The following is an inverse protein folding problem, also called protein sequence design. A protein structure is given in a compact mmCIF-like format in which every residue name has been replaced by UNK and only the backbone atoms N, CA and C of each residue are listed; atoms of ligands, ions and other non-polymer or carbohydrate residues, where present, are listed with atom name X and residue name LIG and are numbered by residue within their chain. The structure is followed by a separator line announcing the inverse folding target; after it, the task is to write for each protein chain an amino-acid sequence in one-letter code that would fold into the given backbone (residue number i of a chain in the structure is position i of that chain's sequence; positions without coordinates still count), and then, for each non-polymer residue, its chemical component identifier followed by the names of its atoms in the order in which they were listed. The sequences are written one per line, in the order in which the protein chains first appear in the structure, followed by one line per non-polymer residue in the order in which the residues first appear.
data_IF_213570637678
#
_entry.id   IF_213570637678
#
_cell.length_a   1.000
_cell.length_b   1.000
_cell.length_c   1.000
_cell.angle_alpha   90.00
_cell.angle_beta   90.00
_cell.angle_gamma   90.00
#
_symmetry.space_group_name_H-M   'P 1'
#
loop_
_entity.id
_entity.type
_entity.pdbx_description
1 polymer ?
#
# COMPACT_ATOMS: atom_id res chain seq x y z
N UNK A 1 -4.02 -18.31 -41.23
CA UNK A 1 -3.06 -18.39 -42.63
C UNK A 1 -2.87 -17.75 -43.32
N UNK A 2 -2.71 -16.67 -43.16
CA UNK A 2 -2.58 -15.61 -43.61
C UNK A 2 -0.51 -14.81 -44.23
N UNK A 3 -0.52 -15.65 -42.72
CA UNK A 3 0.88 -15.20 -42.73
C UNK A 3 2.09 -15.71 -43.51
N UNK A 4 1.45 -16.83 -44.09
CA UNK A 4 2.23 -17.88 -44.97
C UNK A 4 2.50 -17.37 -46.68
N UNK A 5 1.22 -16.81 -46.78
CA UNK A 5 1.10 -16.10 -48.02
C UNK A 5 1.76 -15.19 -48.66
N UNK A 6 2.64 -14.17 -47.55
CA UNK A 6 3.54 -13.21 -47.40
C UNK A 6 4.70 -13.43 -47.91
N UNK A 7 5.12 -14.91 -46.81
CA UNK A 7 6.33 -14.95 -46.99
C UNK A 7 6.78 -15.82 -48.20
N UNK A 8 5.60 -16.51 -48.47
CA UNK A 8 5.88 -17.05 -50.13
C UNK A 8 6.17 -15.76 -51.17
N UNK A 9 4.80 -14.99 -50.47
CA UNK A 9 5.12 -13.80 -52.49
C UNK A 9 6.70 -13.14 -51.91
N UNK A 10 6.84 -12.72 -51.37
CA UNK A 10 8.45 -11.99 -50.86
C UNK A 10 9.22 -13.32 -51.08
N UNK A 11 9.11 -14.23 -50.78
CA UNK A 11 10.44 -15.04 -51.16
C UNK A 11 10.26 -15.26 -53.33
N UNK A 12 8.62 -15.20 -53.59
CA UNK A 12 9.00 -15.47 -54.96
C UNK A 12 9.55 -13.88 -55.93
N UNK A 13 9.52 -12.74 -54.99
CA UNK A 13 10.09 -11.18 -55.20
C UNK A 13 10.77 -11.69 -55.36
N UNK A 14 11.90 -12.04 -54.33
CA UNK A 14 13.43 -12.40 -54.45
C UNK A 14 14.08 -13.24 -54.98
N UNK A 15 13.83 -14.67 -55.46
CA UNK A 15 13.75 -15.20 -56.34
C UNK A 15 13.61 -14.40 -58.17
N UNK A 16 12.35 -14.01 -58.22
CA UNK A 16 12.19 -12.86 -59.59
C UNK A 16 13.61 -12.21 -59.28
N UNK A 17 13.69 -11.52 -58.32
CA UNK A 17 14.75 -10.12 -58.52
C UNK A 17 16.40 -10.78 -58.90
N UNK A 18 16.44 -12.02 -58.18
CA UNK A 18 18.24 -13.22 -58.23
C UNK A 18 18.00 -13.46 -59.69
N UNK A 19 16.94 -13.82 -59.92
CA UNK A 19 16.92 -14.06 -62.00
C UNK A 19 16.74 -12.99 -62.95
N UNK A 20 16.90 -11.97 -62.68
CA UNK A 20 16.94 -11.12 -63.26
C UNK A 20 18.35 -9.81 -63.57
N UNK A 21 19.41 -10.46 -62.19
CA UNK A 21 20.11 -9.52 -61.30
C UNK A 21 21.33 -10.30 -62.43
N UNK A 22 20.76 -11.44 -63.06
CA UNK A 22 21.92 -12.78 -63.41
C UNK A 22 22.06 -12.06 -64.83
N UNK A 23 20.46 -12.47 -65.21
CA UNK A 23 20.74 -11.53 -66.58
C UNK A 23 21.54 -10.16 -67.03
N UNK A 24 21.58 -9.02 -66.12
CA UNK A 24 22.09 -7.68 -66.23
C UNK A 24 23.86 -8.48 -66.80
N UNK A 25 24.37 -9.75 -66.46
CA UNK A 25 25.66 -9.86 -66.53
C UNK A 25 25.96 -10.11 -67.63
N UNK A 26 25.24 -11.40 -68.61
CA UNK A 26 25.08 -11.58 -69.62
C UNK A 26 25.12 -10.12 -70.56
N UNK A 27 24.29 -9.99 -70.49
CA UNK A 27 24.23 -8.36 -71.63
C UNK A 27 25.71 -8.01 -71.35
N UNK A 28 26.57 -7.68 -69.69
CA UNK A 28 28.00 -7.50 -70.07
C UNK A 28 29.14 -8.34 -71.38
N UNK A 29 28.59 -9.37 -71.32
CA UNK A 29 28.99 -10.78 -72.00
C UNK A 29 29.18 -10.54 -73.58
N UNK A 30 28.35 -10.00 -74.11
CA UNK A 30 27.92 -9.63 -75.51
C UNK A 30 28.67 -8.35 -76.07
N UNK A 31 29.55 -7.81 -75.13
CA UNK A 31 30.03 -6.85 -76.21
C UNK A 31 31.63 -7.31 -75.77
N UNK A 32 32.42 -7.87 -76.77
CA UNK A 32 33.66 -8.31 -76.89
C UNK A 32 34.52 -6.78 -77.19
N UNK A 33 34.73 -6.41 -75.80
CA UNK A 33 35.69 -5.35 -75.48
C UNK A 33 37.22 -6.63 -75.41
N UNK A 34 38.11 -6.28 -76.47
CA UNK A 34 39.55 -6.94 -76.54
C UNK A 34 40.09 -6.39 -75.40
N UNK A 35 41.12 -6.66 -74.42
CA UNK A 35 41.58 -6.28 -73.22
C UNK A 35 42.69 -5.01 -73.22
N UNK A 36 42.63 -4.35 -72.38
CA UNK A 36 43.48 -4.00 -71.45
C UNK A 36 43.34 -3.66 -70.24
N UNK A 37 43.84 -3.48 -69.50
CA UNK A 37 43.88 -3.19 -67.68
C UNK A 37 42.63 -3.55 -67.16
N UNK A 38 42.22 -4.93 -66.86
CA UNK A 38 41.84 -5.64 -65.26
C UNK A 38 42.14 -4.62 -64.53
N UNK A 39 41.12 -4.20 -63.81
CA UNK A 39 41.50 -3.48 -62.52
C UNK A 39 40.01 -3.24 -61.66
N UNK A 40 39.70 -4.03 -60.90
CA UNK A 40 38.54 -3.96 -60.01
C UNK A 40 37.92 -2.98 -60.12
N UNK A 41 36.54 -2.26 -60.90
CA UNK A 41 35.43 -1.85 -60.72
C UNK A 41 34.75 -2.38 -59.60
N UNK A 42 34.97 -2.15 -57.98
CA UNK A 42 34.14 -2.19 -57.01
C UNK A 42 34.78 -0.98 -56.26
N UNK A 43 34.85 0.30 -56.90
CA UNK A 43 35.09 1.44 -56.14
C UNK A 43 34.60 2.72 -56.70
N UNK A 44 33.60 2.96 -57.26
CA UNK A 44 32.93 4.18 -57.24
C UNK A 44 32.51 4.74 -56.06
N UNK A 45 33.68 4.94 -55.09
CA UNK A 45 33.10 5.89 -54.16
C UNK A 45 33.23 6.98 -54.40
N UNK A 46 31.67 8.02 -54.23
CA UNK A 46 31.40 8.93 -54.18
C UNK A 46 31.88 9.78 -53.91
N UNK A 47 32.82 10.66 -54.63
CA UNK A 47 33.74 11.89 -54.38
C UNK A 47 33.38 12.37 -52.90
N UNK A 48 31.90 12.58 -52.67
CA UNK A 48 31.04 13.31 -51.87
C UNK A 48 31.87 12.78 -50.13
N UNK A 49 32.14 11.64 -50.18
CA UNK A 49 32.07 10.48 -49.19
C UNK A 49 34.01 10.50 -48.69
N UNK A 50 35.11 11.58 -49.52
CA UNK A 50 36.17 11.49 -49.29
C UNK A 50 35.94 12.99 -48.41
N UNK A 51 35.25 13.41 -48.18
CA UNK A 51 35.55 14.43 -46.81
C UNK A 51 34.33 13.91 -45.71
N UNK A 52 35.46 13.13 -44.93
CA UNK A 52 34.99 12.96 -43.44
C UNK A 52 34.08 13.19 -42.57
N UNK A 53 32.32 13.00 -43.32
CA UNK A 53 31.69 12.84 -42.37
C UNK A 53 31.42 11.76 -41.35
N UNK A 54 32.77 11.26 -40.72
CA UNK A 54 32.32 10.49 -39.84
C UNK A 54 32.54 11.84 -38.09
N UNK A 55 31.44 10.92 -37.21
CA UNK A 55 31.02 12.27 -36.12
C UNK A 55 32.61 12.31 -35.10
N UNK A 56 33.90 12.23 -35.57
CA UNK A 56 34.74 12.49 -34.66
C UNK A 56 36.04 12.76 -35.39
N UNK A 57 36.18 14.04 -34.19
CA UNK A 57 36.59 15.43 -34.20
C UNK A 57 38.30 14.98 -34.71
N UNK A 58 38.94 14.70 -35.66
CA UNK A 58 40.20 14.39 -36.13
C UNK A 58 40.29 14.83 -37.59
N UNK A 59 39.57 15.27 -38.32
CA UNK A 59 39.93 15.48 -39.59
C UNK A 59 40.57 16.63 -40.35
N UNK A 60 41.93 16.65 -41.19
CA UNK A 60 42.01 17.71 -41.29
C UNK A 60 40.88 18.84 -41.78
N UNK A 61 40.84 20.19 -41.34
CA UNK A 61 40.25 21.31 -41.60
C UNK A 61 40.83 22.05 -42.90
N UNK A 62 40.44 21.69 -44.14
CA UNK A 62 40.78 22.62 -45.48
C UNK A 62 40.25 23.16 -45.56
N UNK A 63 40.82 24.30 -45.18
CA UNK A 63 40.40 26.17 -45.45
C UNK A 63 39.22 25.84 -46.40
N UNK A 64 38.40 26.80 -46.38
CA UNK A 64 37.42 28.06 -47.37
C UNK A 64 37.90 27.59 -49.01
N UNK A 65 38.67 28.34 -48.58
CA UNK A 65 39.67 28.72 -49.94
C UNK A 65 40.41 27.43 -50.87
N UNK A 66 40.55 26.56 -50.00
CA UNK A 66 41.28 25.41 -50.60
C UNK A 66 40.12 24.80 -51.28
N UNK A 67 39.08 24.34 -50.68
CA UNK A 67 37.98 23.91 -51.07
C UNK A 67 37.46 24.29 -52.49
N UNK A 68 37.57 25.82 -52.80
CA UNK A 68 37.08 26.37 -53.93
C UNK A 68 38.01 25.71 -54.52
N UNK A 69 39.12 25.76 -54.61
CA UNK A 69 40.42 25.89 -55.35
C UNK A 69 40.20 23.91 -56.16
N UNK A 70 40.06 23.32 -54.73
CA UNK A 70 39.89 21.90 -55.05
C UNK A 70 38.62 21.62 -56.72
N UNK A 71 37.54 22.37 -55.85
CA UNK A 71 36.10 22.29 -56.82
C UNK A 71 36.76 22.94 -58.38
N UNK A 72 37.71 24.18 -58.28
CA UNK A 72 37.60 24.46 -59.83
C UNK A 72 38.77 23.36 -60.43
N UNK A 73 39.73 23.06 -59.85
CA UNK A 73 40.71 22.24 -60.20
C UNK A 73 39.75 20.35 -60.71
N UNK A 74 38.90 20.25 -60.25
CA UNK A 74 38.15 19.06 -60.48
C UNK A 74 36.95 19.26 -61.87
N UNK A 75 36.73 20.81 -61.71
CA UNK A 75 35.71 20.96 -62.82
C UNK A 75 36.70 20.91 -64.17
N UNK A 76 38.15 21.74 -64.04
CA UNK A 76 39.14 21.94 -65.25
C UNK A 76 39.70 20.83 -65.58
N UNK A 77 39.73 19.83 -64.26
CA UNK A 77 40.02 17.80 -64.87
C UNK A 77 38.37 17.67 -65.64
N UNK A 78 37.65 17.77 -64.94
CA UNK A 78 36.40 17.03 -66.23
C UNK A 78 36.47 17.37 -67.29
N UNK A 79 36.66 18.88 -67.60
CA UNK A 79 36.62 19.74 -68.85
C UNK A 79 37.65 18.45 -69.33
N UNK A 80 38.68 18.77 -69.10
CA UNK A 80 40.06 17.77 -69.75
C UNK A 80 40.06 16.71 -70.34
N UNK A 81 39.05 15.51 -69.22
CA UNK A 81 38.75 14.38 -69.50
C UNK A 81 37.72 14.03 -70.38
N UNK A 82 36.43 15.03 -70.48
CA UNK A 82 35.71 15.12 -71.35
C UNK A 82 36.25 15.69 -73.30
N UNK A 83 37.08 16.42 -72.75
CA UNK A 83 38.08 17.06 -74.02
C UNK A 83 38.40 15.87 -74.72
N UNK A 84 39.33 14.79 -74.26
CA UNK A 84 39.93 13.77 -73.97
C UNK A 84 39.01 12.58 -74.81
N UNK A 85 37.77 12.63 -74.10
CA UNK A 85 37.23 11.52 -74.18
C UNK A 85 36.38 12.35 -75.96
N UNK A 86 35.98 13.37 -76.19
CA UNK A 86 35.80 14.00 -77.57
C UNK A 86 37.24 13.46 -78.55
N UNK A 87 38.11 13.94 -78.05
CA UNK A 87 39.26 13.15 -79.01
C UNK A 87 40.11 11.99 -79.16
N UNK A 88 39.97 10.99 -77.91
CA UNK A 88 39.63 9.74 -78.26
C UNK A 88 38.42 9.01 -79.33
N UNK A 89 37.47 9.93 -79.19
CA UNK A 89 35.88 9.35 -79.92
C UNK A 89 36.03 9.92 -81.31
N UNK A 90 36.96 10.95 -81.81
CA UNK A 90 37.00 11.36 -83.02
C UNK A 90 38.30 10.61 -83.56
N UNK A 91 39.57 10.42 -82.71
CA UNK A 91 40.19 9.48 -83.47
C UNK A 91 40.36 7.93 -83.57
N UNK A 92 39.44 7.49 -82.65
CA UNK A 92 38.68 6.41 -83.23
C UNK A 92 37.56 6.33 -84.10
N UNK A 93 36.89 7.02 -84.24
CA UNK A 93 36.06 7.35 -85.59
C UNK A 93 36.60 7.39 -87.21
N UNK A 94 37.98 8.42 -86.65
CA UNK A 94 39.07 8.41 -87.69
C UNK A 94 39.75 7.06 -88.40
N UNK A 95 40.21 6.20 -87.16
CA UNK A 95 40.55 4.96 -87.27
C UNK A 95 39.70 3.77 -87.93
N UNK A 96 38.19 4.20 -87.37
CA UNK A 96 37.45 3.42 -88.15
C UNK A 96 36.87 3.38 -89.16
N UNK A 97 36.91 5.04 -90.09
CA UNK A 97 36.97 5.83 -91.13
C UNK A 97 37.87 5.01 -91.93
N UNK A 98 39.14 5.40 -92.04
CA UNK A 98 40.13 4.73 -92.34
C UNK A 98 40.77 3.05 -92.32
N UNK A 99 39.92 2.40 -91.69
CA UNK A 99 40.01 0.85 -91.50
C UNK A 99 38.48 0.42 -92.39
N UNK A 100 37.26 1.73 -92.43
CA UNK A 100 36.62 1.02 -93.56
C UNK A 100 37.02 1.22 -95.17
N UNK A 101 37.61 2.38 -94.91
CA UNK A 101 37.91 2.62 -96.54
C UNK A 101 39.52 2.09 -97.21
N UNK A 102 39.72 1.44 -96.36
CA UNK A 102 41.03 0.05 -96.65
C UNK A 102 40.52 -1.56 -96.30
N UNK A 103 39.17 -1.67 -96.47
CA UNK A 103 38.48 -3.24 -96.18
C UNK A 103 38.59 -3.44 -97.78
N UNK A 104 39.41 -4.33 -97.85
CA UNK A 104 39.63 -5.13 -98.85
C UNK A 104 38.28 -5.81 -100.14
N UNK A 105 37.36 -6.11 -98.92
CA UNK A 105 35.63 -5.82 -99.62
C UNK A 105 35.14 -4.27 -100.02
N UNK A 106 35.36 -3.58 -99.48
CA UNK A 106 34.69 -2.34 -99.71
C UNK A 106 34.28 -1.73 -99.13
N UNK A 107 34.04 -0.28 -99.34
CA UNK A 107 32.96 0.60 -98.65
C UNK A 107 31.99 -0.04 -97.74
N UNK A 108 32.05 -0.74 -96.44
CA UNK A 108 30.24 -1.31 -96.35
C UNK A 108 29.04 -0.29 -96.06
N UNK A 109 28.56 -0.17 -97.17
CA UNK A 109 27.19 0.44 -97.30
C UNK A 109 26.37 -0.27 -96.26
N UNK A 110 25.89 0.48 -95.47
CA UNK A 110 24.85 -0.05 -94.58
C UNK A 110 23.15 -0.05 -95.32
N UNK A 111 22.86 -0.98 -95.76
CA UNK A 111 21.69 -0.92 -96.77
C UNK A 111 20.91 -0.53 -96.06
N UNK A 112 19.85 0.10 -96.56
CA UNK A 112 18.82 1.31 -96.23
C UNK A 112 17.36 0.20 -95.68
N UNK A 113 17.89 -1.27 -96.14
CA UNK A 113 16.75 -2.19 -95.39
C UNK A 113 17.02 -2.23 -94.00
N UNK A 114 18.65 -2.99 -93.70
CA UNK A 114 19.04 -2.79 -92.34
C UNK A 114 19.11 -1.58 -91.70
N UNK A 115 19.15 -0.38 -91.93
CA UNK A 115 18.52 0.69 -91.11
C UNK A 115 17.54 0.74 -90.58
N UNK A 116 16.40 0.48 -91.51
CA UNK A 116 14.84 0.16 -91.17
C UNK A 116 14.60 -0.74 -90.00
N UNK A 117 15.40 -1.98 -90.40
CA UNK A 117 15.32 -2.87 -89.32
C UNK A 117 15.77 -2.71 -88.16
N UNK A 118 17.23 -1.87 -88.19
CA UNK A 118 17.35 -1.36 -86.64
C UNK A 118 16.15 -0.36 -86.51
N UNK A 119 16.06 0.10 -87.30
CA UNK A 119 15.42 1.86 -86.68
C UNK A 119 13.64 0.79 -86.05
N UNK A 120 13.19 -0.14 -86.24
CA UNK A 120 12.14 -1.22 -85.89
C UNK A 120 12.46 -1.77 -85.00
N UNK A 121 13.95 -2.12 -84.56
CA UNK A 121 14.09 -3.05 -83.55
C UNK A 121 14.00 -1.82 -82.41
N UNK A 122 15.06 -0.97 -82.58
CA UNK A 122 14.94 0.20 -81.48
C UNK A 122 13.78 1.42 -80.89
N UNK A 123 12.65 0.78 -82.19
CA UNK A 123 11.37 1.29 -81.77
C UNK A 123 10.66 0.22 -80.92
N UNK A 124 10.81 -0.71 -81.08
CA UNK A 124 10.09 -1.68 -80.49
C UNK A 124 10.82 -2.27 -78.97
N UNK A 125 12.17 -1.72 -78.85
CA UNK A 125 12.94 -1.64 -77.63
C UNK A 125 12.40 -0.61 -76.80
N UNK A 126 12.10 0.63 -77.64
CA UNK A 126 11.69 2.00 -76.80
C UNK A 126 10.18 1.79 -76.75
N UNK A 127 9.53 0.93 -77.10
CA UNK A 127 7.85 0.54 -76.63
C UNK A 127 8.15 -0.24 -75.34
N UNK A 128 9.06 -0.89 -75.33
CA UNK A 128 9.28 -2.31 -74.44
C UNK A 128 9.63 -1.41 -72.87
N UNK A 129 10.80 -0.57 -73.22
CA UNK A 129 11.06 0.19 -71.94
C UNK A 129 10.32 1.42 -70.92
N UNK A 130 9.29 2.04 -72.02
CA UNK A 130 8.32 3.09 -71.69
C UNK A 130 7.55 2.10 -70.81
N UNK A 131 7.16 0.50 -71.26
CA UNK A 131 6.43 -0.17 -70.47
C UNK A 131 6.52 -0.64 -69.21
N UNK A 132 8.53 -0.97 -69.40
CA UNK A 132 8.88 -1.42 -68.08
C UNK A 132 9.04 0.05 -67.31
N UNK A 133 9.00 1.27 -67.91
CA UNK A 133 8.98 2.41 -66.84
C UNK A 133 7.85 2.68 -66.55
N UNK A 134 6.68 2.31 -66.80
CA UNK A 134 5.77 2.55 -66.43
C UNK A 134 5.51 1.84 -65.35
N UNK A 135 5.16 0.37 -65.48
CA UNK A 135 5.22 -0.77 -64.35
C UNK A 135 6.03 -0.77 -63.46
N UNK A 136 7.41 -0.10 -63.35
CA UNK A 136 8.31 0.37 -62.27
C UNK A 136 7.87 1.36 -61.52
N UNK A 137 7.07 2.45 -61.83
CA UNK A 137 6.62 3.92 -61.48
C UNK A 137 5.49 2.95 -60.70
N UNK A 138 4.35 2.21 -61.11
CA UNK A 138 3.26 1.60 -60.42
C UNK A 138 3.52 1.00 -59.08
N UNK A 139 4.72 -0.05 -59.29
CA UNK A 139 4.92 -1.08 -58.04
C UNK A 139 5.71 0.22 -57.07
N UNK A 140 6.49 0.80 -57.32
CA UNK A 140 6.93 2.37 -56.52
C UNK A 140 5.85 2.94 -56.18
N UNK A 141 4.92 3.21 -56.59
CA UNK A 141 3.99 3.88 -55.70
C UNK A 141 2.64 2.83 -54.89
N UNK A 142 2.60 1.38 -55.34
CA UNK A 142 2.30 0.58 -54.30
C UNK A 142 2.82 0.35 -52.93
N UNK A 143 4.74 0.26 -53.75
CA UNK A 143 5.21 0.20 -52.05
C UNK A 143 5.19 1.02 -51.01
N UNK A 144 5.27 2.20 -51.62
CA UNK A 144 5.03 3.83 -51.22
C UNK A 144 3.73 3.25 -50.04
N UNK A 145 2.81 3.40 -50.80
CA UNK A 145 1.27 3.40 -50.24
C UNK A 145 1.72 2.35 -48.81
N UNK A 146 1.95 1.45 -49.28
CA UNK A 146 1.72 0.10 -48.45
C UNK A 146 2.72 0.26 -46.92
N UNK A 147 4.06 0.85 -47.48
CA UNK A 147 4.68 1.34 -46.23
C UNK A 147 4.25 2.25 -45.49
N UNK A 148 3.77 3.53 -45.84
CA UNK A 148 2.64 4.27 -45.19
C UNK A 148 1.59 3.59 -44.64
N UNK A 149 0.85 2.47 -45.47
CA UNK A 149 -0.05 1.79 -44.06
C UNK A 149 0.85 1.08 -43.00
N UNK A 150 1.63 0.53 -43.40
CA UNK A 150 2.46 -0.12 -42.31
C UNK A 150 3.43 0.81 -41.15
N UNK A 151 3.43 1.69 -41.39
CA UNK A 151 4.01 2.55 -40.71
C UNK A 151 3.26 3.09 -39.39
N UNK A 152 1.63 3.80 -40.12
CA UNK A 152 0.65 4.13 -39.33
C UNK A 152 0.09 2.67 -38.65
N UNK A 153 -0.09 1.60 -38.83
CA UNK A 153 -0.19 0.32 -38.28
C UNK A 153 0.69 0.81 -37.25
N UNK A 154 2.16 0.52 -37.36
CA UNK A 154 3.06 0.03 -36.47
C UNK A 154 2.61 1.24 -34.93
N UNK A 155 2.89 2.46 -35.48
CA UNK A 155 2.17 3.59 -34.34
C UNK A 155 1.12 3.32 -33.84
N UNK A 156 0.29 2.71 -34.25
CA UNK A 156 -1.09 2.59 -33.45
C UNK A 156 -0.85 1.15 -32.85
N UNK A 157 0.04 0.02 -32.75
CA UNK A 157 0.24 -0.82 -32.14
C UNK A 157 1.39 -0.29 -30.86
N UNK A 158 2.17 0.38 -31.27
CA UNK A 158 3.02 1.01 -30.24
C UNK A 158 2.32 2.39 -29.29
N UNK A 159 1.05 2.94 -29.67
CA UNK A 159 0.44 3.30 -28.59
C UNK A 159 -0.36 2.52 -27.86
N UNK A 160 -0.98 1.57 -28.42
CA UNK A 160 -1.79 0.21 -28.15
C UNK A 160 -1.01 -0.01 -26.93
N UNK A 161 0.49 -0.68 -27.34
CA UNK A 161 1.53 -1.19 -26.44
C UNK A 161 1.61 -0.55 -25.10
N UNK A 162 1.81 1.04 -25.30
CA UNK A 162 2.53 1.58 -23.57
C UNK A 162 0.87 2.01 -23.30
N UNK A 163 -0.09 2.47 -23.82
CA UNK A 163 -1.60 2.11 -23.14
C UNK A 163 -1.74 0.46 -22.06
N UNK A 164 -1.47 -0.65 -22.96
CA UNK A 164 -1.60 -1.95 -21.79
C UNK A 164 -0.51 -1.98 -21.04
N UNK A 165 0.78 -1.13 -21.38
CA UNK A 165 1.94 -1.48 -20.15
C UNK A 165 0.90 0.11 -19.09
N UNK A 166 0.64 0.95 -19.46
CA UNK A 166 0.20 1.59 -17.84
C UNK A 166 -0.50 0.82 -17.32
N UNK A 167 -1.77 0.49 -18.01
CA UNK A 167 -3.02 0.00 -17.47
C UNK A 167 -2.25 -1.66 -16.64
N UNK A 168 -1.68 -2.30 -17.02
CA UNK A 168 -0.68 -3.69 -16.22
C UNK A 168 -0.08 -3.06 -15.06
N UNK A 169 0.50 -1.44 -15.17
CA UNK A 169 1.04 -0.92 -13.53
C UNK A 169 0.19 -0.67 -13.31
N UNK A 170 -1.00 0.16 -13.42
CA UNK A 170 -2.21 0.40 -12.60
C UNK A 170 -2.87 -1.11 -11.94
N UNK A 171 -2.63 -1.92 -12.32
CA UNK A 171 -3.49 -2.84 -11.87
C UNK A 171 -2.39 -3.29 -10.84
N UNK A 172 -1.29 -3.59 -11.06
CA UNK A 172 -0.03 -3.84 -9.78
C UNK A 172 -0.43 -2.75 -8.50
N UNK A 173 -0.28 -1.67 -9.02
CA UNK A 173 -0.95 -0.73 -7.84
C UNK A 173 -1.63 -1.06 -6.89
N UNK A 174 -3.04 -1.50 -8.01
CA UNK A 174 -4.32 -1.77 -6.78
C UNK A 174 -4.36 -2.98 -6.74
N UNK A 175 -3.43 -4.23 -6.71
CA UNK A 175 -3.19 -5.08 -5.97
C UNK A 175 -2.28 -5.23 -4.47
N UNK A 176 -1.17 -4.38 -5.24
CA UNK A 176 -0.43 -4.28 -4.09
C UNK A 176 -1.55 -3.12 -2.84
N UNK A 177 -2.53 -2.33 -3.21
CA UNK A 177 -3.31 -1.72 -2.27
C UNK A 177 -4.29 -2.83 -1.73
N UNK A 178 -5.04 -3.64 -2.37
CA UNK A 178 -5.57 -4.75 -1.81
C UNK A 178 -4.75 -5.37 -1.04
N UNK A 179 -3.72 -5.87 -1.79
CA UNK A 179 -3.05 -6.42 -0.36
C UNK A 179 -2.61 -6.02 0.60
N UNK A 180 -2.34 -4.67 0.94
CA UNK A 180 -1.77 -4.10 1.78
C UNK A 180 -3.01 -3.54 3.04
N UNK A 181 -4.46 -3.13 1.97
CA UNK A 181 -5.64 -3.23 2.78
C UNK A 181 -6.15 -4.67 3.34
N UNK A 182 -5.60 -5.78 2.88
CA UNK A 182 -5.98 -7.22 3.29
C UNK A 182 -5.23 -7.30 4.92
N UNK A 183 -3.68 -6.72 4.40
CA UNK A 183 -3.05 -7.06 5.43
C UNK A 183 -2.92 -6.16 6.74
N UNK A 184 -3.52 -4.96 6.70
CA UNK A 184 -3.88 -3.65 7.72
C UNK A 184 -4.63 -4.28 8.56
N UNK A 185 -6.08 -4.96 7.97
CA UNK A 185 -7.12 -5.03 8.67
C UNK A 185 -7.23 -6.83 8.74
N UNK A 186 -6.91 -6.77 10.49
CA UNK A 186 -6.77 -8.12 10.95
C UNK A 186 -8.05 -8.81 10.63
N UNK A 187 -8.47 -10.04 10.24
CA UNK A 187 -9.46 -11.17 9.78
C UNK A 187 -10.82 -10.61 10.65
N UNK A 188 -10.48 -10.00 11.94
CA UNK A 188 -11.36 -9.60 13.20
C UNK A 188 -12.39 -8.29 12.83
N UNK A 189 -11.14 -7.33 12.42
CA UNK A 189 -11.78 -5.98 11.86
C UNK A 189 -12.90 -6.09 10.34
N UNK A 190 -12.91 -7.62 9.48
CA UNK A 190 -13.39 -7.40 8.24
C UNK A 190 -14.40 -7.52 8.71
N UNK A 191 -15.77 -6.87 8.95
CA UNK A 191 -17.12 -7.13 9.57
C UNK A 191 -17.84 -7.07 7.72
N UNK A 192 -18.88 -8.22 7.75
CA UNK A 192 -19.47 -8.11 6.53
C UNK A 192 -20.56 -6.58 6.56
N UNK A 193 -21.16 -6.53 5.62
CA UNK A 193 -22.25 -5.38 5.23
C UNK A 193 -23.64 -5.27 6.56
N UNK A 194 -23.92 -6.87 6.95
CA UNK A 194 -24.87 -7.38 7.69
C UNK A 194 -24.39 -6.93 9.06
N UNK A 195 -23.32 -7.32 9.08
CA UNK A 195 -22.68 -7.71 10.57
C UNK A 195 -22.13 -5.61 10.94
N UNK A 196 -22.21 -5.39 9.81
CA UNK A 196 -22.00 -3.43 10.00
C UNK A 196 -23.09 -2.95 10.07
N UNK A 197 -24.55 -3.48 9.95
CA UNK A 197 -25.65 -2.68 10.02
C UNK A 197 -26.21 -3.34 11.30
N UNK A 198 -25.74 -4.64 11.71
CA UNK A 198 -26.23 -5.09 13.12
C UNK A 198 -25.29 -4.50 14.13
N UNK A 199 -23.68 -3.69 13.93
CA UNK A 199 -23.54 -3.36 14.98
C UNK A 199 -23.93 -2.00 14.98
N UNK A 200 -24.10 -1.07 13.91
CA UNK A 200 -24.67 0.35 13.83
C UNK A 200 -26.56 -0.09 14.74
N UNK A 201 -27.25 -0.72 14.60
CA UNK A 201 -28.48 -0.66 15.21
C UNK A 201 -27.94 -1.27 16.33
N UNK A 202 -27.01 -1.89 16.65
CA UNK A 202 -26.39 -2.34 18.40
C UNK A 202 -26.14 -0.92 18.89
N UNK A 203 -25.19 -0.29 18.31
CA UNK A 203 -24.94 1.06 18.98
C UNK A 203 -26.02 2.51 18.67
N UNK A 204 -26.82 2.45 17.54
CA UNK A 204 -28.10 3.32 17.87
C UNK A 204 -29.21 2.86 19.22
N UNK A 205 -29.14 1.32 19.51
CA UNK A 205 -29.95 1.15 20.91
C UNK A 205 -28.98 1.60 22.05
N UNK A 206 -27.23 1.58 22.20
CA UNK A 206 -26.56 2.08 23.22
C UNK A 206 -27.15 3.53 23.41
N UNK A 207 -26.66 4.03 22.07
CA UNK A 207 -27.43 5.75 22.43
C UNK A 207 -28.40 6.43 22.61
N UNK A 208 -29.59 5.09 22.53
CA UNK A 208 -30.69 5.42 23.21
C UNK A 208 -30.48 5.16 24.61
N UNK A 209 -30.06 4.18 24.75
CA UNK A 209 -30.06 4.10 26.91
C UNK A 209 -29.16 4.90 27.26
N UNK A 210 -28.35 4.99 26.76
CA UNK A 210 -27.74 6.42 27.55
C UNK A 210 -28.68 7.87 27.37
N UNK A 211 -28.86 7.70 26.36
CA UNK A 211 -30.03 8.92 26.21
C UNK A 211 -31.08 8.61 27.49
N UNK A 212 -31.80 8.00 27.29
CA UNK A 212 -32.40 7.48 28.52
C UNK A 212 -32.12 7.75 29.97
N UNK A 213 -31.04 7.22 30.15
CA UNK A 213 -30.16 7.23 31.80
C UNK A 213 -29.83 8.44 31.57
N UNK A 214 -29.37 9.76 30.79
CA UNK A 214 -29.16 10.96 31.41
C UNK A 214 -30.27 12.25 31.57
N UNK A 215 -31.77 11.88 30.56
CA UNK A 215 -32.58 11.87 31.01
C UNK A 215 -33.38 11.68 32.51
N UNK A 216 -33.08 10.42 33.44
CA UNK A 216 -33.14 9.61 33.94
C UNK A 216 -32.01 10.92 35.17
N UNK A 217 -30.97 11.00 34.96
CA UNK A 217 -30.33 11.32 35.62
C UNK A 217 -30.15 13.06 36.03
N UNK A 218 -30.39 13.45 34.46
CA UNK A 218 -31.41 14.69 35.02
C UNK A 218 -32.56 14.95 35.70
N UNK A 219 -33.76 14.15 35.49
CA UNK A 219 -34.81 14.47 36.49
C UNK A 219 -34.36 13.85 37.69
N UNK A 220 -33.63 13.44 38.02
CA UNK A 220 -32.70 12.90 39.75
C UNK A 220 -32.06 13.99 40.53
N UNK A 221 -31.40 14.77 39.63
CA UNK A 221 -30.78 15.93 39.95
C UNK A 221 -30.97 17.00 40.31
N UNK A 222 -32.58 17.99 40.48
CA UNK A 222 -32.98 18.74 40.95
C UNK A 222 -33.80 18.00 42.75
N UNK A 223 -33.76 16.59 42.49
CA UNK A 223 -34.87 16.26 43.86
C UNK A 223 -33.40 16.06 44.63
N UNK A 224 -32.31 15.44 44.29
CA UNK A 224 -31.21 15.44 45.39
C UNK A 224 -30.48 16.92 45.72
N UNK A 225 -30.47 17.65 44.39
CA UNK A 225 -29.90 19.13 45.10
C UNK A 225 -30.91 19.60 45.86
N UNK A 226 -32.30 19.49 46.00
CA UNK A 226 -33.06 19.81 46.84
C UNK A 226 -32.82 19.29 47.95
N UNK A 227 -32.78 17.68 48.24
CA UNK A 227 -32.51 16.93 49.37
C UNK A 227 -31.42 17.28 50.51
N UNK A 228 -30.04 17.70 49.70
CA UNK A 228 -28.92 18.52 50.02
C UNK A 228 -29.52 19.48 51.04
N UNK A 229 -29.79 20.71 49.93
CA UNK A 229 -30.58 21.95 50.71
C UNK A 229 -31.39 21.40 52.25
N UNK A 230 -31.86 20.96 51.79
CA UNK A 230 -32.91 20.79 53.34
C UNK A 230 -31.95 20.03 53.75
N UNK A 231 -30.72 19.02 53.86
CA UNK A 231 -30.13 18.12 54.78
C UNK A 231 -28.78 19.73 55.60
N UNK A 232 -28.76 20.20 54.28
CA UNK A 232 -27.48 21.61 54.88
C UNK A 232 -28.63 22.48 55.77
N UNK A 233 -29.63 22.70 55.58
CA UNK A 233 -30.42 23.55 56.70
C UNK A 233 -30.77 22.73 57.85
N UNK A 234 -31.06 21.59 58.39
CA UNK A 234 -31.20 20.71 59.29
C UNK A 234 -29.54 20.66 59.79
N UNK A 235 -28.74 20.71 59.01
CA UNK A 235 -27.16 20.67 59.40
C UNK A 235 -26.67 21.49 60.48
N UNK A 236 -27.24 22.81 59.50
CA UNK A 236 -26.89 24.35 60.37
C UNK A 236 -27.88 24.82 61.40
N UNK A 237 -29.38 24.09 61.28
CA UNK A 237 -29.84 24.30 63.03
C UNK A 237 -29.69 23.29 64.02
N UNK A 238 -28.72 22.00 63.86
CA UNK A 238 -28.47 21.23 64.43
C UNK A 238 -26.67 22.01 65.07
N UNK A 239 -26.00 22.25 64.25
CA UNK A 239 -24.98 23.51 64.37
C UNK A 239 -25.15 24.58 65.57
N UNK A 240 -26.31 24.92 65.08
CA UNK A 240 -26.77 26.26 66.29
C UNK A 240 -27.25 25.24 67.78
N UNK A 241 -28.16 24.32 67.13
CA UNK A 241 -28.05 23.83 68.61
C UNK A 241 -26.77 22.84 69.63
N UNK A 242 -26.44 22.36 68.74
CA UNK A 242 -25.32 22.41 69.36
C UNK A 242 -23.75 22.91 69.68
N UNK A 243 -24.08 23.98 69.52
CA UNK A 243 -23.70 25.89 69.93
C UNK A 243 -24.22 25.96 71.28
N UNK A 244 -25.30 25.73 71.33
CA UNK A 244 -26.05 26.40 72.41
C UNK A 244 -25.91 25.02 73.41
N UNK A 245 -25.86 24.15 73.48
CA UNK A 245 -25.44 22.91 74.49
C UNK A 245 -24.66 22.94 74.82
N UNK A 246 -23.40 22.96 73.43
CA UNK A 246 -21.61 23.34 74.05
C UNK A 246 -22.04 24.30 75.07
N UNK A 247 -22.88 26.05 75.35
CA UNK A 247 -22.27 27.09 75.82
C UNK A 247 -22.65 26.25 77.41
N UNK A 248 -24.55 25.33 77.14
CA UNK A 248 -24.93 25.10 78.39
C UNK A 248 -23.91 24.33 78.91
N UNK A 249 -23.33 23.54 78.50
CA UNK A 249 -22.40 22.48 79.04
C UNK A 249 -21.48 23.37 79.51
N UNK A 250 -20.99 24.11 78.99
CA UNK A 250 -19.45 25.69 79.68
C UNK A 250 -19.91 25.80 80.63
N UNK A 251 -21.24 26.08 81.10
CA UNK A 251 -22.01 26.78 81.59
C UNK A 251 -22.52 26.03 83.05
N UNK A 252 -22.87 25.03 82.96
CA UNK A 252 -22.89 23.45 83.65
C UNK A 252 -21.16 23.42 84.11
N UNK A 253 -20.12 22.83 83.42
CA UNK A 253 -18.76 23.24 84.01
C UNK A 253 -18.56 24.26 85.13
N UNK A 254 -18.62 25.57 84.22
CA UNK A 254 -18.28 26.98 85.28
C UNK A 254 -18.84 26.65 86.34
N UNK A 255 -20.46 26.16 86.78
CA UNK A 255 -21.39 26.19 87.50
C UNK A 255 -20.68 24.90 88.53
N UNK A 256 -19.82 24.15 88.42
CA UNK A 256 -19.25 23.13 89.29
C UNK A 256 -19.89 22.32 89.45
N UNK A 257 -21.37 21.22 88.82
CA UNK A 257 -21.88 20.61 89.29
C UNK A 257 -21.36 19.11 88.50
N UNK A 258 -20.45 19.06 88.79
CA UNK A 258 -18.83 18.11 88.53
C UNK A 258 -19.54 16.65 89.30
N UNK A 259 -20.14 16.00 89.09
CA UNK A 259 -19.82 14.23 89.92
C UNK A 259 -19.06 13.90 89.93
N UNK A 260 -17.98 14.30 90.06
CA UNK A 260 -16.40 13.75 90.32
C UNK A 260 -16.49 12.20 90.48
N UNK A 261 -17.46 11.93 91.98
CA UNK A 261 -17.64 10.56 91.63
C UNK A 261 -18.49 9.49 90.37
N UNK A 262 -18.74 10.15 89.48
CA UNK A 262 -19.70 9.57 88.17
C UNK A 262 -18.78 9.45 87.44
N UNK A 263 -17.61 10.70 86.77
CA UNK A 263 -16.32 11.00 86.40
C UNK A 263 -15.68 9.48 86.78
N UNK A 264 -14.90 9.28 87.85
CA UNK A 264 -14.38 8.58 88.42
C UNK A 264 -15.15 7.05 87.93
N UNK A 265 -16.27 6.86 88.38
CA UNK A 265 -17.03 5.81 87.93
C UNK A 265 -17.23 5.57 86.75
N UNK A 266 -17.44 6.26 85.54
CA UNK A 266 -17.43 5.99 84.45
C UNK A 266 -15.92 5.87 83.49
N UNK A 267 -14.73 6.30 84.01
CA UNK A 267 -13.53 6.03 83.96
C UNK A 267 -12.94 5.28 84.15
N UNK A 268 -13.44 4.36 85.47
CA UNK A 268 -13.47 3.01 86.03
C UNK A 268 -13.81 1.91 84.94
N UNK A 269 -15.52 2.00 84.89
CA UNK A 269 -15.71 1.14 84.13
C UNK A 269 -15.18 1.22 82.69
N UNK A 270 -15.05 2.78 81.96
CA UNK A 270 -14.31 2.51 80.80
C UNK A 270 -12.58 1.65 80.88
N UNK A 271 -11.81 1.93 81.94
CA UNK A 271 -10.88 1.16 81.98
C UNK A 271 -11.01 -0.23 82.19
N UNK A 272 -11.98 -0.48 82.97
CA UNK A 272 -11.74 -2.24 83.47
C UNK A 272 -12.59 -2.92 82.10
N UNK A 273 -13.42 -1.74 81.69
CA UNK A 273 -14.23 -2.51 80.36
C UNK A 273 -12.94 -2.80 79.12
N UNK A 274 -11.71 -2.06 78.80
CA UNK A 274 -11.01 -2.23 77.90
C UNK A 274 -9.84 -3.41 78.52
N UNK A 275 -9.45 -3.27 79.53
CA UNK A 275 -9.12 -4.21 80.41
C UNK A 275 -9.33 -5.63 80.17
N UNK A 276 -11.12 -6.06 80.40
CA UNK A 276 -11.61 -7.38 80.46
C UNK A 276 -11.35 -7.42 78.53
N UNK A 277 -11.98 -6.81 77.85
CA UNK A 277 -11.86 -6.94 76.54
C UNK A 277 -10.36 -7.40 75.96
N UNK A 278 -9.42 -6.37 76.37
CA UNK A 278 -8.52 -7.23 75.91
C UNK A 278 -7.71 -8.85 76.74
N UNK A 279 -8.02 -9.08 77.83
CA UNK A 279 -7.81 -10.22 78.29
C UNK A 279 -8.82 -11.16 77.87
N UNK A 280 -9.48 -11.03 77.22
CA UNK A 280 -10.69 -11.84 76.32
C UNK A 280 -10.44 -12.18 75.28
N UNK A 281 -9.49 -11.33 74.83
CA UNK A 281 -9.33 -11.04 73.09
C UNK A 281 -10.63 -10.49 72.06
N UNK A 282 -11.28 -9.80 72.72
CA UNK A 282 -12.46 -9.31 72.05
C UNK A 282 -12.36 -7.87 71.81
N UNK A 283 -12.12 -7.74 70.02
CA UNK A 283 -11.98 -6.86 69.04
C UNK A 283 -12.86 -5.66 69.49
N UNK A 284 -13.93 -6.42 68.66
CA UNK A 284 -15.79 -5.32 69.31
C UNK A 284 -16.83 -6.25 69.62
N UNK A 285 -17.21 -5.68 70.21
CA UNK A 285 -18.68 -6.13 70.84
C UNK A 285 -19.99 -5.60 70.60
N UNK A 286 -21.19 -6.05 69.62
CA UNK A 286 -22.15 -4.92 68.92
C UNK A 286 -23.31 -5.94 69.22
N UNK A 287 -24.58 -5.74 69.61
CA UNK A 287 -25.60 -6.15 69.58
C UNK A 287 -26.55 -5.51 68.82
N UNK A 288 -27.26 -7.05 67.93
CA UNK A 288 -28.52 -6.74 67.21
C UNK A 288 -29.92 -6.35 67.76
N UNK A 289 -30.29 -5.82 67.20
CA UNK A 289 -32.13 -5.68 67.09
C UNK A 289 -32.47 -4.60 69.39
N UNK A 290 -33.31 -4.52 68.93
CA UNK A 290 -33.92 -3.54 70.34
C UNK A 290 -35.45 -4.41 70.09
N UNK A 291 -35.38 -5.71 71.53
CA UNK A 291 -34.62 -5.83 72.12
C UNK A 291 -32.99 -6.73 71.58
N UNK A 292 -31.91 -7.07 72.22
CA UNK A 292 -31.12 -7.47 71.27
C UNK A 292 -31.19 -8.59 71.76
N UNK A 293 -31.61 -9.08 69.91
CA UNK A 293 -31.54 -10.50 69.90
C UNK A 293 -30.70 -11.49 69.76
N UNK A 294 -29.40 -10.92 69.27
CA UNK A 294 -28.32 -11.62 68.75
C UNK A 294 -26.67 -10.47 69.73
N UNK A 295 -25.77 -10.81 69.80
CA UNK A 295 -24.78 -10.63 70.40
C UNK A 295 -23.32 -10.99 69.37
N UNK A 296 -22.80 -10.04 68.41
CA UNK A 296 -21.63 -10.56 67.40
C UNK A 296 -20.49 -10.14 68.66
N UNK A 297 -19.52 -11.07 68.59
CA UNK A 297 -17.99 -10.74 69.66
C UNK A 297 -16.97 -11.67 68.67
N UNK A 298 -16.37 -9.98 68.13
CA UNK A 298 -14.69 -10.65 67.27
C UNK A 298 -13.80 -10.45 68.27
N UNK A 299 -13.68 -11.63 68.22
CA UNK A 299 -12.60 -12.26 68.59
C UNK A 299 -11.03 -12.20 67.36
N UNK A 300 -10.02 -12.14 68.31
CA UNK A 300 -8.45 -11.77 68.04
C UNK A 300 -8.19 -13.13 68.06
N UNK A 301 -7.74 -13.58 66.78
CA UNK A 301 -6.44 -14.82 67.00
C UNK A 301 -5.17 -14.40 67.04
N UNK A 302 -4.06 -14.94 67.41
CA UNK A 302 -2.68 -14.99 67.24
C UNK A 302 -1.95 -14.65 65.68
N UNK A 303 -2.33 -15.25 65.14
CA UNK A 303 -2.24 -14.40 63.72
C UNK A 303 -2.79 -13.30 62.97
N UNK A 304 -3.48 -12.58 63.71
CA UNK A 304 -3.93 -11.62 63.69
C UNK A 304 -5.44 -11.65 62.32
N UNK A 305 -5.84 -13.05 62.09
CA UNK A 305 -7.22 -12.90 61.85
C UNK A 305 -8.47 -12.85 62.86
N UNK A 306 -9.98 -11.93 62.44
CA UNK A 306 -10.57 -11.98 63.30
C UNK A 306 -11.78 -13.27 63.35
N UNK A 307 -11.94 -13.75 64.64
CA UNK A 307 -13.31 -14.76 64.02
C UNK A 307 -14.63 -13.92 65.28
N UNK A 308 -15.62 -14.23 64.52
CA UNK A 308 -16.98 -13.27 64.85
C UNK A 308 -17.62 -14.68 65.30
N UNK A 309 -17.98 -14.55 66.49
CA UNK A 309 -19.05 -15.26 67.82
C UNK A 309 -20.28 -14.81 67.93
N UNK A 310 -21.16 -14.87 67.27
CA UNK A 310 -22.74 -14.88 66.79
C UNK A 310 -23.06 -15.66 68.22
N UNK A 311 -23.70 -14.90 69.24
CA UNK A 311 -24.42 -15.35 70.26
C UNK A 311 -26.06 -15.15 70.10
N UNK A 312 -26.95 -16.16 69.78
CA UNK A 312 -28.82 -15.78 70.23
C UNK A 312 -29.06 -16.04 71.50
N UNK A 313 -29.87 -14.78 71.96
CA UNK A 313 -31.04 -14.63 73.02
C UNK A 313 -32.13 -14.76 72.84
N UNK A 314 -32.69 -15.56 73.52
CA UNK A 314 -34.67 -15.75 74.06
C UNK A 314 -35.20 -14.39 73.95
N UNK A 315 -36.36 -14.23 73.80
CA UNK A 315 -37.12 -13.29 74.36
C UNK A 315 -36.98 -13.06 75.92
N UNK A 316 -36.43 -14.10 76.71
CA UNK A 316 -36.00 -13.54 78.37
C UNK A 316 -34.92 -13.13 78.46
N UNK A 317 -33.81 -13.05 77.63
CA UNK A 317 -32.59 -12.59 77.45
C UNK A 317 -31.47 -13.68 78.10
N UNK A 318 -32.17 -15.05 77.77
CA UNK A 318 -31.10 -16.10 77.91
C UNK A 318 -30.43 -16.45 76.51
N UNK A 319 -28.85 -16.84 77.01
CA UNK A 319 -28.56 -17.48 75.37
C UNK A 319 -29.27 -18.75 74.91
N UNK A 320 -29.99 -19.33 73.83
CA UNK A 320 -30.40 -20.12 72.94
C UNK A 320 -29.68 -21.04 72.44
N UNK A 321 -28.17 -20.23 71.92
CA UNK A 321 -27.43 -20.55 70.99
C UNK A 321 -25.87 -19.92 71.01
N UNK A 322 -25.28 -20.30 70.24
CA UNK A 322 -23.99 -19.83 69.81
C UNK A 322 -23.43 -20.23 68.92
N UNK A 323 -22.53 -19.62 67.65
CA UNK A 323 -22.20 -19.97 66.50
C UNK A 323 -20.73 -19.24 66.07
N UNK A 324 -20.44 -19.61 65.30
CA UNK A 324 -18.99 -19.31 64.62
C UNK A 324 -19.27 -18.68 63.57
N UNK A 325 -19.11 -17.49 63.31
CA UNK A 325 -19.65 -17.03 61.81
C UNK A 325 -18.28 -16.86 61.06
N UNK A 326 -18.35 -18.01 59.84
CA UNK A 326 -17.07 -17.86 59.17
C UNK A 326 -16.33 -18.93 59.64
N UNK A 327 -16.44 -19.69 60.27
CA UNK A 327 -15.38 -20.96 60.43
C UNK A 327 -16.05 -22.53 60.62
N UNK A 328 -15.45 -23.13 59.69
CA UNK A 328 -16.08 -24.60 59.94
C UNK A 328 -15.65 -25.32 61.28
N UNK A 329 -15.58 -24.44 62.00
CA UNK A 329 -15.03 -25.38 63.73
C UNK A 329 -16.61 -25.41 63.90
N UNK A 330 -16.98 -26.88 64.35
CA UNK A 330 -17.84 -27.04 64.95
C UNK A 330 -17.74 -26.84 67.36
N UNK A 331 -18.10 -26.03 67.66
CA UNK A 331 -18.62 -25.66 68.84
C UNK A 331 -19.42 -25.66 69.66
N UNK A 332 -20.54 -26.72 69.15
CA UNK A 332 -21.84 -27.47 69.79
C UNK A 332 -21.72 -28.00 70.92
N UNK A 333 -20.39 -28.71 70.96
CA UNK A 333 -20.18 -29.36 72.51
C UNK A 333 -19.87 -28.30 73.38
N UNK A 334 -19.60 -27.16 73.42
CA UNK A 334 -19.45 -26.51 74.45
C UNK A 334 -20.46 -25.49 74.28
N UNK A 335 -21.29 -25.13 73.60
CA UNK A 335 -22.61 -24.17 73.27
C UNK A 335 -23.10 -25.45 74.70
N UNK A 336 -23.27 -26.77 74.68
CA UNK A 336 -24.44 -27.33 74.78
C UNK A 336 -24.06 -27.81 76.61
N UNK A 337 -22.42 -27.73 76.95
CA UNK A 337 -22.30 -27.47 78.20
C UNK A 337 -22.67 -26.61 78.89
N UNK A 338 -22.03 -24.91 77.95
CA UNK A 338 -22.39 -23.88 78.87
C UNK A 338 -24.16 -23.19 78.71
N UNK A 339 -24.67 -23.53 78.02
CA UNK A 339 -26.01 -23.93 77.90
C UNK A 339 -26.98 -24.32 78.76
N UNK A 340 -26.63 -24.35 80.08
CA UNK A 340 -27.13 -25.57 81.56
C UNK A 340 -26.58 -24.52 82.56
N UNK A 341 -25.62 -23.68 82.44
CA UNK A 341 -25.30 -22.68 83.28
C UNK A 341 -24.91 -21.40 83.25
N UNK A 342 -25.61 -20.91 81.72
CA UNK A 342 -26.04 -19.38 81.15
C UNK A 342 -24.53 -18.78 81.50
N UNK A 343 -23.41 -18.90 80.88
CA UNK A 343 -22.17 -18.45 81.45
C UNK A 343 -21.81 -18.28 80.01
N UNK A 344 -22.12 -17.36 79.74
CA UNK A 344 -21.52 -16.55 78.37
C UNK A 344 -20.43 -16.31 78.39
N UNK A 345 -19.26 -15.96 80.21
CA UNK A 345 -17.89 -15.39 79.83
C UNK A 345 -16.54 -17.00 79.73
N UNK A 346 -17.52 -17.96 80.26
CA UNK A 346 -16.71 -19.37 79.84
C UNK A 346 -16.87 -19.74 78.75
N UNK A 347 -17.98 -19.38 77.77
CA UNK A 347 -18.35 -19.64 76.35
C UNK A 347 -16.93 -19.45 76.09
N UNK A 348 -17.19 -17.67 75.92
CA UNK A 348 -15.92 -16.98 75.20
C UNK A 348 -14.90 -17.32 75.32
N UNK A 349 -14.19 -17.78 76.77
CA UNK A 349 -12.72 -17.92 76.72
C UNK A 349 -12.66 -19.81 76.20
N UNK A 350 -13.79 -20.23 76.30
CA UNK A 350 -13.36 -21.73 75.90
C UNK A 350 -13.58 -21.95 74.21
N UNK A 351 -14.14 -21.20 73.58
CA UNK A 351 -14.45 -20.70 72.31
C UNK A 351 -13.24 -19.93 71.79
N UNK A 352 -12.86 -19.11 72.72
CA UNK A 352 -11.23 -18.27 72.25
C UNK A 352 -10.11 -19.52 72.17
N UNK A 353 -10.09 -20.54 73.39
CA UNK A 353 -9.16 -21.71 73.67
C UNK A 353 -9.09 -22.47 72.47
N UNK A 354 -10.03 -23.01 71.76
CA UNK A 354 -10.01 -23.63 70.70
C UNK A 354 -9.52 -23.16 69.51
N UNK A 355 -9.87 -21.73 68.93
CA UNK A 355 -9.90 -20.98 67.84
C UNK A 355 -8.36 -20.80 67.92
N UNK A 356 -7.80 -21.23 69.36
CA UNK A 356 -6.08 -20.67 68.97
C UNK A 356 -5.33 -22.21 69.27
N UNK A 357 -6.14 -23.09 69.24
CA UNK A 357 -5.55 -24.41 69.06
C UNK A 357 -4.99 -24.77 67.46
#
# INVERSE_FOLDING_TARGET
MSENILVDRTNAALNLLNEHAFKAHELKASVALRSSTQRDATTMLDATNLTGYGDDDLGLVMDPEDKLSAVRDLKAFKDSVSALKFACLESNTKVFFVENVLDPQGPKFVSLEENDALEQLRLQSKVALKQRKTRAIELEQQIRSEAGMLDSRLRQTEEDAMIASKLLRECEEMEREVAFLKNKRSEADRITIDEAFAQLEAHDGEIVEIGTKIREAEAKLPRTRSAIKVAKGQLDQLKMVNREMGKELEERQAKGTRDERAEEGCRWITNTTALYSSLMGIRSAYSVGAPPTEMILELETTEGDVRALKIEYDTDGRMCSASLVDSSDDIEDLVQSRLQSQDVRLLVQDVRARILR
#
